data_IF_824234632666
#
_entry.id   IF_824234632666
#
_cell.length_a   1.000
_cell.length_b   1.000
_cell.length_c   1.000
_cell.angle_alpha   90.00
_cell.angle_beta   90.00
_cell.angle_gamma   90.00
#
_symmetry.space_group_name_H-M   'P 1'
#
loop_
_entity.id
_entity.type
_entity.pdbx_description
1 polymer ?
#
# COMPACT_ATOMS: atom_id res chain seq x y z
N UNK A 1 15.90 -20.10 -21.10
CA UNK A 1 15.44 -18.99 -20.62
C UNK A 1 14.48 -19.54 -19.89
N UNK A 2 14.37 -19.46 -18.46
CA UNK A 2 13.67 -19.89 -17.20
C UNK A 2 12.13 -19.38 -17.32
N UNK A 3 11.02 -20.29 -17.22
CA UNK A 3 9.72 -20.15 -16.33
C UNK A 3 9.63 -19.44 -14.83
N UNK A 4 9.76 -18.22 -14.89
CA UNK A 4 9.10 -17.78 -13.48
C UNK A 4 7.95 -18.09 -12.54
N UNK A 5 8.26 -19.13 -11.83
CA UNK A 5 6.66 -19.23 -11.02
C UNK A 5 6.19 -18.07 -10.49
N UNK A 6 5.32 -17.49 -10.77
CA UNK A 6 4.61 -16.80 -10.23
C UNK A 6 4.05 -16.69 -8.79
N UNK A 7 4.77 -16.76 -7.90
CA UNK A 7 4.22 -16.84 -6.19
C UNK A 7 2.91 -16.15 -6.50
N UNK A 8 2.06 -17.28 -5.99
CA UNK A 8 0.14 -17.03 -5.93
C UNK A 8 0.21 -16.89 -4.38
N UNK A 9 0.50 -15.58 -4.46
CA UNK A 9 -0.65 -15.04 -2.78
C UNK A 9 -1.54 -15.59 -2.18
N UNK A 10 -1.21 -16.13 -0.80
CA UNK A 10 -2.15 -17.00 0.16
C UNK A 10 -3.34 -16.57 0.26
N UNK A 11 -3.93 -15.48 -0.66
CA UNK A 11 -4.89 -14.83 0.09
C UNK A 11 -5.64 -15.39 -1.25
N UNK A 12 -5.39 -15.51 -2.40
CA UNK A 12 -6.23 -15.85 -3.97
C UNK A 12 -6.93 -17.37 -3.41
N UNK A 13 -5.59 -18.23 -2.74
CA UNK A 13 -6.40 -19.37 -2.36
C UNK A 13 -7.69 -19.72 -1.40
N UNK A 14 -7.86 -18.41 -0.18
CA UNK A 14 -8.91 -18.26 0.40
C UNK A 14 -10.13 -18.46 -0.56
N UNK A 15 -10.53 -17.48 -1.57
CA UNK A 15 -11.49 -17.21 -2.19
C UNK A 15 -12.08 -18.57 -3.21
N UNK A 16 -11.11 -19.39 -4.16
CA UNK A 16 -11.06 -20.48 -4.66
C UNK A 16 -11.77 -21.74 -3.36
N UNK A 17 -11.32 -21.17 -2.11
CA UNK A 17 -11.96 -22.91 -1.72
C UNK A 17 -13.45 -22.04 -0.86
N UNK A 18 -14.06 -21.08 -0.58
CA UNK A 18 -15.34 -20.57 -0.76
C UNK A 18 -16.44 -21.03 -1.13
N UNK A 19 -16.03 -21.16 -2.75
CA UNK A 19 -16.99 -21.72 -3.66
C UNK A 19 -17.28 -23.13 -3.94
N UNK A 20 -16.35 -23.99 -3.20
CA UNK A 20 -16.83 -25.75 -3.01
C UNK A 20 -16.96 -26.18 -1.59
N UNK A 21 -17.50 -25.22 -1.18
CA UNK A 21 -17.90 -25.90 0.64
C UNK A 21 -19.89 -25.79 0.28
N UNK A 22 -20.22 -25.39 -0.67
CA UNK A 22 -21.94 -25.59 -0.80
C UNK A 22 -22.51 -27.25 -1.29
N UNK A 23 -21.69 -27.89 -1.92
CA UNK A 23 -21.51 -29.13 -2.72
C UNK A 23 -21.71 -30.39 -1.66
N UNK A 24 -22.42 -30.65 -0.93
CA UNK A 24 -22.72 -31.63 0.11
C UNK A 24 -22.48 -33.16 -0.10
N UNK A 25 -21.38 -33.45 0.22
CA UNK A 25 -21.11 -35.01 0.13
C UNK A 25 -21.44 -35.61 0.86
N UNK A 26 -22.67 -36.74 0.57
CA UNK A 26 -23.66 -37.44 0.96
C UNK A 26 -22.76 -38.97 0.45
N UNK A 27 -21.69 -38.83 1.54
CA UNK A 27 -20.86 -39.91 1.37
C UNK A 27 -22.14 -40.98 2.05
N UNK A 28 -22.27 -41.90 0.94
CA UNK A 28 -22.77 -43.56 0.64
C UNK A 28 -22.21 -44.53 1.80
N UNK A 29 -22.88 -44.39 2.79
CA UNK A 29 -23.01 -45.76 3.68
C UNK A 29 -23.00 -47.28 3.10
N UNK A 30 -21.55 -47.77 2.98
CA UNK A 30 -21.51 -49.13 2.19
C UNK A 30 -22.20 -50.51 3.64
N UNK A 31 -23.53 -50.46 3.40
CA UNK A 31 -23.72 -51.17 4.20
C UNK A 31 -23.88 -52.70 3.71
N UNK A 32 -22.85 -53.64 4.09
CA UNK A 32 -23.06 -55.13 3.59
C UNK A 32 -24.34 -55.75 3.89
N UNK A 33 -24.84 -56.02 3.02
CA UNK A 33 -26.20 -57.06 2.98
C UNK A 33 -26.17 -58.53 3.05
N UNK A 34 -25.08 -59.20 3.58
CA UNK A 34 -25.07 -60.67 4.31
C UNK A 34 -26.14 -60.65 5.62
N UNK A 35 -27.10 -61.31 5.59
CA UNK A 35 -28.06 -62.04 6.23
C UNK A 35 -29.66 -61.87 6.24
N UNK A 36 -30.34 -63.05 5.54
CA UNK A 36 -31.53 -63.87 5.49
C UNK A 36 -32.01 -64.23 4.52
N UNK A 37 -31.41 -65.52 4.25
CA UNK A 37 -32.31 -66.17 3.61
C UNK A 37 -33.41 -67.31 4.74
N UNK A 38 -34.42 -66.80 4.55
CA UNK A 38 -35.75 -66.65 5.25
C UNK A 38 -36.75 -66.12 4.61
N UNK A 39 -37.63 -67.36 4.04
CA UNK A 39 -39.05 -67.43 3.60
C UNK A 39 -39.28 -67.08 1.96
N UNK A 40 -39.49 -67.60 0.86
CA UNK A 40 -40.39 -67.75 -0.33
C UNK A 40 -41.70 -67.61 0.58
N UNK A 41 -42.12 -67.00 0.79
CA UNK A 41 -43.94 -67.05 0.96
C UNK A 41 -44.27 -65.48 0.24
N UNK A 42 -44.27 -65.20 -0.76
CA UNK A 42 -45.60 -64.09 -1.67
C UNK A 42 -45.27 -64.22 -3.04
N UNK A 43 -45.63 -65.00 -3.86
CA UNK A 43 -45.83 -64.92 -5.56
C UNK A 43 -47.45 -64.73 -5.47
N UNK A 44 -47.48 -63.50 -5.30
CA UNK A 44 -48.73 -62.97 -5.87
C UNK A 44 -48.36 -61.36 -6.55
N UNK A 45 -48.88 -61.39 -7.84
CA UNK A 45 -48.33 -59.79 -7.81
C UNK A 45 -49.92 -59.22 -7.43
N UNK A 46 -49.93 -58.44 -6.18
CA UNK A 46 -50.98 -57.70 -5.85
C UNK A 46 -51.24 -56.73 -6.59
N UNK A 47 -52.23 -56.74 -7.07
CA UNK A 47 -53.12 -56.13 -8.26
C UNK A 47 -53.68 -55.10 -6.64
N UNK A 48 -53.04 -54.19 -6.35
CA UNK A 48 -52.79 -53.41 -6.09
C UNK A 48 -54.25 -52.50 -6.36
N UNK A 49 -55.16 -52.16 -5.78
CA UNK A 49 -56.93 -51.55 -6.07
C UNK A 49 -56.59 -50.43 -6.77
N UNK A 50 -57.03 -50.33 -7.92
CA UNK A 50 -56.85 -49.14 -8.81
C UNK A 50 -57.11 -47.69 -8.00
N UNK A 51 -57.67 -47.59 -6.75
CA UNK A 51 -58.01 -47.11 -5.63
C UNK A 51 -56.81 -46.93 -5.27
N UNK A 52 -55.66 -47.96 -4.45
CA UNK A 52 -54.39 -47.63 -3.99
C UNK A 52 -53.60 -46.77 -5.08
N UNK A 53 -52.93 -47.09 -6.23
CA UNK A 53 -52.79 -46.42 -6.78
C UNK A 53 -52.98 -45.04 -7.29
N UNK A 54 -53.99 -44.35 -7.27
CA UNK A 54 -54.75 -43.41 -7.27
C UNK A 54 -54.47 -42.51 -5.72
N UNK A 55 -54.29 -43.08 -4.84
CA UNK A 55 -54.25 -42.46 -3.82
C UNK A 55 -52.69 -42.02 -3.71
N UNK A 56 -51.67 -43.24 -3.83
CA UNK A 56 -50.53 -42.59 -4.02
C UNK A 56 -50.29 -41.66 -5.71
N UNK A 57 -50.76 -41.78 -6.11
CA UNK A 57 -50.94 -40.48 -7.09
C UNK A 57 -51.31 -39.27 -7.20
N UNK A 58 -52.18 -39.35 -5.92
CA UNK A 58 -52.73 -38.23 -5.63
C UNK A 58 -52.07 -37.65 -4.46
N UNK A 59 -51.39 -38.62 -3.74
CA UNK A 59 -50.06 -38.29 -2.47
C UNK A 59 -48.53 -37.81 -3.52
N UNK A 60 -48.29 -38.08 -4.55
CA UNK A 60 -47.55 -37.72 -5.06
C UNK A 60 -47.25 -36.38 -5.27
N UNK A 61 -48.53 -36.35 -6.26
CA UNK A 61 -48.90 -35.11 -6.71
C UNK A 61 -49.21 -33.60 -5.73
N UNK A 62 -49.48 -34.08 -4.39
CA UNK A 62 -49.68 -32.82 -3.60
C UNK A 62 -48.44 -32.60 -3.00
N UNK A 63 -47.23 -33.66 -2.61
CA UNK A 63 -46.00 -33.61 -2.58
C UNK A 63 -45.09 -32.77 -3.60
N UNK A 64 -45.55 -32.47 -4.78
CA UNK A 64 -44.64 -32.33 -5.58
C UNK A 64 -44.94 -31.18 -5.78
N UNK A 65 -46.23 -30.27 -5.25
CA UNK A 65 -47.35 -28.91 -5.31
C UNK A 65 -46.18 -28.33 -4.89
N UNK A 66 -46.22 -29.13 -3.55
CA UNK A 66 -45.85 -27.93 -2.17
C UNK A 66 -44.36 -27.84 -2.30
N UNK A 67 -43.44 -29.41 -2.84
CA UNK A 67 -41.85 -29.00 -3.30
C UNK A 67 -41.74 -27.61 -4.11
N UNK A 68 -43.27 -27.51 -5.39
CA UNK A 68 -42.76 -26.76 -6.55
C UNK A 68 -43.20 -25.15 -5.83
N UNK A 69 -43.70 -24.93 -4.45
CA UNK A 69 -44.62 -23.33 -3.92
C UNK A 69 -43.06 -23.44 -3.19
N UNK A 70 -42.26 -24.19 -2.36
CA UNK A 70 -41.32 -24.17 -2.21
C UNK A 70 -39.96 -23.29 -2.42
N UNK A 71 -39.62 -23.84 -3.80
CA UNK A 71 -38.68 -23.45 -4.45
C UNK A 71 -39.36 -22.45 -5.29
N UNK A 72 -40.16 -22.12 -5.51
CA UNK A 72 -40.89 -21.04 -6.11
C UNK A 72 -40.56 -19.61 -5.08
N UNK A 73 -41.04 -19.57 -3.95
CA UNK A 73 -40.92 -18.78 -2.11
C UNK A 73 -39.21 -18.72 -2.67
N UNK A 74 -38.32 -19.73 -2.57
CA UNK A 74 -36.62 -19.87 -2.71
C UNK A 74 -35.93 -18.70 -3.89
N UNK A 75 -36.58 -19.15 -4.94
CA UNK A 75 -36.64 -17.88 -6.40
C UNK A 75 -36.82 -16.97 -5.78
N UNK A 76 -38.01 -16.34 -5.28
CA UNK A 76 -38.27 -15.24 -5.03
C UNK A 76 -37.45 -14.38 -3.57
N UNK A 77 -36.81 -15.54 -2.95
CA UNK A 77 -35.55 -14.48 -2.05
C UNK A 77 -34.48 -14.77 -2.31
N UNK A 78 -34.14 -15.84 -3.62
CA UNK A 78 -32.81 -15.36 -4.09
C UNK A 78 -32.98 -14.05 -5.31
N UNK A 79 -33.97 -13.44 -5.85
CA UNK A 79 -34.16 -12.38 -6.67
C UNK A 79 -34.19 -11.12 -6.01
N UNK A 80 -34.91 -10.97 -4.46
CA UNK A 80 -34.48 -10.14 -3.21
C UNK A 80 -33.14 -9.99 -2.66
N UNK A 81 -32.59 -11.17 -2.58
CA UNK A 81 -30.60 -10.89 -2.17
C UNK A 81 -30.09 -10.65 -3.49
N UNK A 82 -30.79 -10.94 -4.74
CA UNK A 82 -29.31 -10.59 -5.56
C UNK A 82 -29.74 -9.36 -6.11
N UNK A 83 -30.54 -8.68 -6.02
CA UNK A 83 -31.18 -6.91 -6.09
C UNK A 83 -29.96 -6.47 -5.15
N UNK A 84 -30.04 -6.63 -3.59
CA UNK A 84 -29.36 -6.40 -2.29
C UNK A 84 -27.96 -6.25 -3.01
N UNK A 85 -27.47 -7.63 -3.47
CA UNK A 85 -26.40 -7.45 -4.03
C UNK A 85 -25.15 -6.72 -5.23
N UNK A 86 -26.38 -6.23 -6.06
CA UNK A 86 -26.20 -5.01 -7.20
C UNK A 86 -26.08 -4.14 -6.53
N UNK A 87 -27.11 -3.33 -5.73
CA UNK A 87 -26.86 -2.89 -4.82
C UNK A 87 -25.52 -1.96 -4.07
N UNK A 88 -25.21 -2.91 -3.47
CA UNK A 88 -23.69 -2.67 -2.82
C UNK A 88 -22.93 -2.95 -3.76
N UNK A 89 -22.87 -3.54 -5.09
CA UNK A 89 -21.98 -3.36 -5.76
C UNK A 89 -21.70 -2.29 -6.45
N UNK A 90 -22.89 -1.54 -6.80
CA UNK A 90 -22.91 -0.17 -7.20
C UNK A 90 -22.15 0.25 -6.54
N UNK A 91 -23.03 0.49 -5.28
CA UNK A 91 -22.46 1.70 -4.16
C UNK A 91 -20.82 1.56 -4.00
N UNK A 92 -20.29 0.45 -4.03
CA UNK A 92 -19.24 0.20 -3.79
C UNK A 92 -18.24 0.92 -5.11
N UNK A 93 -18.41 0.58 -6.25
CA UNK A 93 -17.99 0.97 -7.30
C UNK A 93 -17.93 2.78 -7.66
N UNK A 94 -19.35 3.55 -7.14
CA UNK A 94 -19.44 4.38 -6.96
C UNK A 94 -18.26 5.37 -6.38
N UNK A 95 -17.92 4.31 -4.80
CA UNK A 95 -16.97 4.87 -4.16
C UNK A 95 -15.66 4.69 -4.30
N UNK A 96 -15.29 3.76 -4.94
CA UNK A 96 -13.88 3.77 -5.60
C UNK A 96 -13.68 4.62 -7.12
N UNK A 97 -14.81 4.86 -7.36
CA UNK A 97 -14.29 5.82 -8.55
C UNK A 97 -14.01 7.24 -8.21
N UNK A 98 -15.03 7.86 -6.91
CA UNK A 98 -14.58 8.79 -6.09
C UNK A 98 -13.25 8.68 -5.34
N UNK A 99 -12.87 7.73 -5.05
CA UNK A 99 -11.40 7.66 -4.58
C UNK A 99 -10.25 7.88 -4.92
N UNK A 100 -10.89 7.35 -5.98
CA UNK A 100 -9.42 6.74 -7.38
C UNK A 100 -9.36 8.28 -8.18
N UNK A 101 -10.09 9.09 -7.93
CA UNK A 101 -10.68 10.52 -8.18
C UNK A 101 -9.37 11.34 -7.32
N UNK A 102 -9.76 10.96 -5.96
CA UNK A 102 -9.09 11.60 -4.85
C UNK A 102 -7.61 11.36 -4.67
N UNK A 103 -7.40 10.01 -5.00
CA UNK A 103 -5.74 9.53 -5.30
C UNK A 103 -4.77 10.17 -6.34
N UNK A 104 -5.79 10.19 -7.17
CA UNK A 104 -5.14 11.67 -8.89
C UNK A 104 -5.07 12.91 -8.35
N UNK A 105 -5.96 13.69 -7.90
CA UNK A 105 -5.57 14.77 -7.53
C UNK A 105 -4.89 14.79 -6.25
N UNK A 106 -4.54 14.01 -5.48
CA UNK A 106 -3.48 14.30 -4.30
C UNK A 106 -2.08 14.00 -4.91
N UNK A 107 -1.94 12.56 -5.72
CA UNK A 107 -0.52 12.36 -6.46
C UNK A 107 -0.03 13.77 -7.76
N UNK A 108 -0.98 14.45 -7.97
CA UNK A 108 -0.51 15.73 -8.78
C UNK A 108 -0.33 16.72 -7.88
N UNK A 109 -0.98 17.24 -6.94
CA UNK A 109 -0.51 17.93 -5.74
C UNK A 109 1.03 17.85 -5.22
N UNK A 110 1.58 16.52 -4.58
CA UNK A 110 2.44 15.82 -4.73
C UNK A 110 3.90 16.00 -5.63
N UNK A 111 3.84 15.29 -5.90
CA UNK A 111 4.51 15.82 -7.90
C UNK A 111 4.43 17.63 -7.70
N UNK A 112 3.66 18.61 -7.65
CA UNK A 112 3.58 19.96 -7.72
C UNK A 112 4.53 20.27 -6.74
N UNK A 113 4.01 19.93 -5.18
CA UNK A 113 5.07 20.19 -4.50
C UNK A 113 6.68 19.47 -3.93
N UNK A 114 6.93 18.62 -5.07
CA UNK A 114 8.25 17.87 -4.90
C UNK A 114 8.72 18.95 -6.23
N UNK A 115 8.05 19.01 -7.07
CA UNK A 115 9.20 20.13 -8.02
C UNK A 115 9.03 21.66 -7.07
N UNK A 116 8.39 21.91 -6.69
CA UNK A 116 8.64 23.34 -5.89
C UNK A 116 9.80 22.79 -4.81
N UNK A 117 9.61 22.22 -4.04
CA UNK A 117 10.77 21.87 -3.38
C UNK A 117 12.12 21.99 -4.22
N UNK A 118 12.12 21.11 -5.02
CA UNK A 118 13.29 21.36 -5.77
C UNK A 118 14.21 22.80 -6.04
N UNK A 119 13.02 23.47 -6.53
CA UNK A 119 13.10 24.72 -7.10
C UNK A 119 13.55 25.48 -6.23
N UNK A 120 12.91 25.53 -4.90
CA UNK A 120 13.33 25.86 -3.72
C UNK A 120 14.83 25.69 -3.17
N UNK A 121 15.01 24.79 -3.19
CA UNK A 121 16.56 24.12 -2.74
C UNK A 121 17.54 25.05 -4.00
N UNK A 122 17.23 24.39 -4.79
CA UNK A 122 17.80 24.90 -5.83
C UNK A 122 18.29 27.06 -5.70
N UNK A 123 17.39 27.26 -5.38
CA UNK A 123 17.60 29.04 -5.20
C UNK A 123 18.18 29.05 -3.73
N UNK A 124 18.41 28.11 -2.97
CA UNK A 124 18.67 28.66 -1.79
C UNK A 124 19.91 28.32 -1.82
N UNK A 125 20.66 27.36 -2.78
CA UNK A 125 21.66 27.13 -2.96
C UNK A 125 22.42 27.99 -3.87
N UNK A 126 21.62 29.03 -4.55
CA UNK A 126 22.15 29.90 -5.74
C UNK A 126 22.31 31.08 -5.07
N UNK A 127 21.39 31.47 -3.74
CA UNK A 127 21.10 32.75 -2.71
C UNK A 127 22.69 32.19 -1.51
N UNK A 128 22.90 31.40 -1.59
CA UNK A 128 24.11 31.26 -0.29
C UNK A 128 25.27 30.93 -0.87
N UNK A 129 25.69 30.62 -2.42
CA UNK A 129 26.64 31.07 -2.87
C UNK A 129 26.61 31.98 -3.19
N UNK A 130 26.35 33.02 -3.24
CA UNK A 130 26.48 34.22 -3.73
C UNK A 130 26.41 35.03 -2.20
N UNK A 131 25.93 34.63 -1.37
CA UNK A 131 26.46 35.47 -0.05
C UNK A 131 28.14 34.76 0.32
N UNK A 132 28.23 33.95 -0.10
CA UNK A 132 29.63 33.57 0.17
C UNK A 132 30.76 33.51 -0.67
N UNK A 133 30.57 33.99 -1.81
CA UNK A 133 31.27 34.57 -2.83
C UNK A 133 32.39 36.04 -2.60
N UNK A 134 31.92 36.13 -1.57
CA UNK A 134 32.49 37.26 -0.89
C UNK A 134 33.67 36.81 -0.23
N UNK A 135 33.30 35.96 0.86
CA UNK A 135 33.63 35.20 1.93
C UNK A 135 35.13 34.36 1.73
N UNK A 136 36.33 34.93 2.03
CA UNK A 136 37.24 34.00 1.92
C UNK A 136 37.30 32.93 3.11
N UNK A 137 38.11 32.07 3.06
CA UNK A 137 38.01 30.82 3.96
C UNK A 137 39.72 30.53 4.08
N UNK A 138 40.22 30.69 5.44
CA UNK A 138 41.56 30.61 5.42
C UNK A 138 41.59 29.57 6.49
N UNK A 139 42.52 28.19 5.88
CA UNK A 139 42.51 27.11 6.77
C UNK A 139 43.50 26.53 7.60
N UNK A 140 44.00 26.27 8.44
CA UNK A 140 45.31 25.88 9.16
C UNK A 140 46.68 26.92 9.96
N UNK A 141 45.72 27.85 9.92
CA UNK A 141 46.01 28.93 11.25
C UNK A 141 46.28 28.28 12.54
N UNK A 142 47.18 28.05 13.31
CA UNK A 142 47.08 27.52 14.80
C UNK A 142 46.23 29.05 15.69
N UNK A 143 45.54 27.98 16.74
CA UNK A 143 44.31 28.96 17.35
C UNK A 143 45.22 29.94 18.30
N UNK A 144 45.22 31.46 18.25
CA UNK A 144 45.81 32.43 18.44
C UNK A 144 47.38 32.97 18.64
N UNK A 145 47.04 32.01 16.92
CA UNK A 145 48.12 33.09 16.09
C UNK A 145 48.07 34.75 15.63
N UNK A 146 46.24 34.34 15.48
CA UNK A 146 45.13 35.73 15.29
C UNK A 146 46.00 36.99 16.47
N UNK A 147 46.33 38.08 16.31
CA UNK A 147 47.15 39.09 16.99
C UNK A 147 45.67 39.69 17.66
N UNK A 148 45.61 41.03 18.73
CA UNK A 148 44.33 41.33 18.87
C UNK A 148 43.77 41.86 17.76
N UNK A 149 44.14 42.36 15.87
CA UNK A 149 43.58 42.60 15.59
C UNK A 149 43.53 41.07 13.86
N UNK A 150 42.52 40.73 13.44
CA UNK A 150 42.46 40.29 12.41
C UNK A 150 42.95 40.38 11.06
N UNK A 151 42.71 42.19 10.91
CA UNK A 151 42.91 42.24 9.04
C UNK A 151 44.91 42.70 9.78
N UNK A 152 44.89 42.73 10.58
CA UNK A 152 46.69 43.59 10.66
C UNK A 152 47.37 41.84 10.80
N UNK A 153 47.12 41.00 10.65
CA UNK A 153 47.76 39.90 10.77
C UNK A 153 47.12 39.33 9.45
N UNK A 154 46.13 39.78 8.62
CA UNK A 154 46.15 39.00 7.11
C UNK A 154 46.71 39.96 6.38
N UNK A 155 46.97 41.47 6.50
CA UNK A 155 47.83 41.72 5.58
C UNK A 155 48.30 41.61 5.64
N UNK A 156 49.37 41.49 6.98
CA UNK A 156 50.65 40.97 6.76
C UNK A 156 51.02 39.46 6.46
N UNK A 157 50.34 38.93 6.55
CA UNK A 157 50.60 37.61 6.38
C UNK A 157 50.11 37.25 4.61
N UNK A 158 49.00 38.48 3.74
CA UNK A 158 49.03 38.65 2.40
C UNK A 158 50.17 38.76 1.76
N UNK A 159 50.69 40.43 1.92
CA UNK A 159 52.24 40.73 1.67
C UNK A 159 53.43 39.42 1.45
N UNK A 160 53.46 39.08 2.54
CA UNK A 160 54.04 37.63 2.90
C UNK A 160 54.64 36.67 1.97
N UNK A 161 52.75 36.44 1.40
CA UNK A 161 52.67 35.21 0.30
C UNK A 161 52.97 35.52 -1.05
N UNK A 162 52.48 37.15 -1.01
CA UNK A 162 51.98 37.87 -2.39
C UNK A 162 52.73 39.07 -2.39
N UNK A 163 54.13 39.00 -2.35
CA UNK A 163 54.78 40.37 -2.44
C UNK A 163 54.65 41.22 -3.49
N UNK A 164 53.82 40.90 -4.74
CA UNK A 164 53.47 41.53 -5.37
C UNK A 164 52.27 42.65 -5.04
N UNK A 165 51.66 42.58 -3.47
CA UNK A 165 50.92 43.24 -3.27
C UNK A 165 51.68 44.48 -2.49
N UNK A 166 52.76 44.95 -2.46
CA UNK A 166 53.74 45.66 -1.42
C UNK A 166 53.58 46.89 -2.19
N UNK A 167 52.79 47.60 -1.56
CA UNK A 167 52.62 48.84 -1.67
C UNK A 167 51.33 49.91 -1.84
N UNK A 168 50.00 48.93 -1.90
CA UNK A 168 49.07 48.74 -2.34
C UNK A 168 47.92 49.16 -0.29
N UNK A 169 48.49 49.86 0.48
CA UNK A 169 47.80 50.31 1.32
C UNK A 169 46.90 51.59 1.53
N UNK A 170 45.78 50.88 2.52
CA UNK A 170 44.76 49.78 2.70
C UNK A 170 44.35 49.63 1.30
N UNK A 171 44.71 47.83 1.08
CA UNK A 171 43.84 46.83 -0.09
C UNK A 171 42.82 46.23 0.77
N UNK A 172 42.77 45.65 1.82
CA UNK A 172 41.93 44.83 2.42
C UNK A 172 41.02 45.95 3.08
N UNK A 173 39.50 45.89 2.92
CA UNK A 173 38.21 46.08 3.31
C UNK A 173 37.30 45.07 3.88
N UNK A 174 37.58 44.18 5.28
CA UNK A 174 37.07 43.08 5.74
C UNK A 174 35.35 43.62 6.66
N UNK A 175 34.64 43.60 5.95
CA UNK A 175 33.20 43.83 6.72
C UNK A 175 32.69 42.97 7.67
N UNK A 176 33.20 41.90 7.93
CA UNK A 176 33.20 40.61 8.95
C UNK A 176 34.40 39.89 8.95
N UNK A 177 34.52 39.13 10.13
CA UNK A 177 35.96 38.27 10.52
C UNK A 177 35.23 37.54 11.33
N UNK A 178 35.58 36.09 11.63
CA UNK A 178 34.42 35.23 12.30
C UNK A 178 35.49 33.97 12.29
N UNK A 179 36.04 33.47 13.20
CA UNK A 179 36.64 32.10 13.76
C UNK A 179 35.17 30.80 14.35
N UNK A 180 35.36 30.04 12.82
CA UNK A 180 34.64 28.96 12.88
C UNK A 180 34.81 27.98 13.49
N UNK A 181 36.16 27.34 13.98
CA UNK A 181 36.73 27.05 14.84
C UNK A 181 35.97 26.45 15.88
N UNK A 182 35.28 24.85 16.25
CA UNK A 182 34.81 24.28 17.34
C UNK A 182 35.53 24.37 18.64
N UNK A 183 34.73 25.53 19.72
CA UNK A 183 35.42 26.15 21.00
C UNK A 183 35.53 24.49 21.20
N UNK A 184 37.19 24.68 22.35
CA UNK A 184 38.06 23.43 22.73
C UNK A 184 37.05 22.56 24.03
N UNK A 185 36.31 23.32 24.23
CA UNK A 185 35.24 22.46 25.27
C UNK A 185 33.41 22.45 25.18
N UNK A 186 33.61 22.65 24.04
CA UNK A 186 31.44 22.45 23.60
C UNK A 186 31.58 21.32 22.92
N UNK A 187 30.55 20.21 23.36
CA UNK A 187 29.45 19.39 23.06
C UNK A 187 29.83 18.93 21.17
N UNK A 188 29.77 18.32 20.45
CA UNK A 188 29.84 18.20 18.95
C UNK A 188 27.96 18.60 19.21
N UNK A 189 27.79 19.69 18.46
CA UNK A 189 26.61 19.86 17.49
C UNK A 189 27.17 19.87 16.21
N UNK A 190 26.95 19.06 15.45
CA UNK A 190 27.13 19.29 13.69
C UNK A 190 26.33 19.68 13.22
N UNK A 191 25.92 20.94 13.43
CA UNK A 191 25.13 21.74 12.40
C UNK A 191 25.85 21.22 10.68
N UNK A 192 25.30 20.40 10.41
CA UNK A 192 25.64 20.58 8.86
C UNK A 192 25.21 21.39 8.50
N UNK A 193 26.18 22.25 7.56
CA UNK A 193 25.39 22.51 6.11
C UNK A 193 25.81 21.93 5.12
#
# INVERSE_FOLDING_TARGET
MGKGKVGRDPQVNKIINYVQVTHGKDKMGRNTLEDTWGSAENCCPQKSSMSEILNEIKGTCTKLVTKIDTVAVDVTLLRADLRKVADRVTKAEDTIGVLSQDVNALKDTVSSLQKLTVWLEERVKDAEGRYHWNNLCFVGFPEGTEWHNVEDFLEHWLVTIAPLLEGCTPFLNVEQGLDISPSPGGATACYYC
#
